data_IF_405814305708
#
_entry.id   IF_405814305708
#
_cell.length_a   1.000
_cell.length_b   1.000
_cell.length_c   1.000
_cell.angle_alpha   90.00
_cell.angle_beta   90.00
_cell.angle_gamma   90.00
#
_symmetry.space_group_name_H-M   'P 1'
#
loop_
_entity.id
_entity.type
_entity.pdbx_description
1 polymer ?
#
# COMPACT_ATOMS: atom_id res chain seq x y z
N UNK A 1 54.67 -17.14 -78.15
CA UNK A 1 54.90 -16.07 -77.61
C UNK A 1 55.68 -15.63 -77.95
N UNK A 2 55.59 -14.33 -78.43
CA UNK A 2 57.28 -13.55 -78.67
C UNK A 2 57.96 -12.88 -77.27
N UNK A 3 59.37 -13.40 -76.95
CA UNK A 3 60.08 -12.73 -75.97
C UNK A 3 60.74 -11.47 -76.86
N UNK A 4 60.66 -10.33 -75.92
CA UNK A 4 61.20 -8.98 -76.13
C UNK A 4 61.76 -8.32 -75.37
N UNK A 5 62.61 -7.85 -75.78
CA UNK A 5 63.61 -6.69 -74.62
C UNK A 5 63.04 -5.72 -74.01
N UNK A 6 62.75 -5.52 -72.52
CA UNK A 6 62.50 -4.63 -72.11
C UNK A 6 63.15 -2.60 -72.05
N UNK A 7 62.60 -2.24 -72.99
CA UNK A 7 63.34 -0.85 -73.32
C UNK A 7 64.25 0.01 -71.82
N UNK A 8 63.37 -0.11 -70.58
CA UNK A 8 64.06 0.40 -69.93
C UNK A 8 65.57 -0.45 -69.22
N UNK A 9 65.30 -1.95 -68.44
CA UNK A 9 66.25 -2.52 -68.63
C UNK A 9 66.80 -3.59 -68.92
N UNK A 10 66.73 -3.72 -69.78
CA UNK A 10 66.76 -4.81 -70.98
C UNK A 10 66.61 -6.55 -71.02
N UNK A 11 65.85 -6.43 -69.66
CA UNK A 11 65.37 -7.92 -69.03
C UNK A 11 64.17 -8.45 -70.52
N UNK A 12 64.41 -9.98 -70.63
CA UNK A 12 63.89 -10.72 -71.71
C UNK A 12 62.31 -10.87 -70.72
N UNK A 13 61.25 -9.98 -71.53
CA UNK A 13 59.76 -10.42 -71.23
C UNK A 13 58.89 -10.56 -72.40
N UNK A 14 57.84 -10.96 -71.97
CA UNK A 14 56.93 -11.85 -72.83
C UNK A 14 56.05 -10.31 -73.62
N UNK A 15 56.03 -10.38 -74.92
CA UNK A 15 55.31 -9.06 -75.81
C UNK A 15 54.11 -8.95 -75.11
N UNK A 16 53.01 -9.86 -74.36
CA UNK A 16 51.76 -9.92 -73.85
C UNK A 16 51.68 -9.38 -72.31
N UNK A 17 53.14 -8.84 -71.79
CA UNK A 17 53.05 -8.78 -70.18
C UNK A 17 52.56 -7.49 -70.23
N UNK A 18 51.85 -7.00 -69.55
CA UNK A 18 51.49 -5.44 -68.78
C UNK A 18 52.22 -4.86 -68.12
N UNK A 19 53.57 -5.83 -67.42
CA UNK A 19 54.99 -4.49 -67.08
C UNK A 19 56.21 -5.58 -67.06
N UNK A 20 57.32 -4.99 -67.44
CA UNK A 20 58.29 -5.94 -66.85
C UNK A 20 58.78 -6.20 -65.91
N UNK A 21 58.67 -7.46 -64.81
CA UNK A 21 58.47 -7.63 -63.75
C UNK A 21 59.96 -7.56 -63.07
N UNK A 22 60.77 -6.75 -63.87
CA UNK A 22 62.06 -6.51 -63.15
C UNK A 22 62.17 -5.05 -63.19
N UNK A 23 61.80 -4.24 -63.78
CA UNK A 23 61.66 -2.55 -63.59
C UNK A 23 60.09 -2.08 -63.47
N UNK A 24 58.97 -2.58 -64.02
CA UNK A 24 57.69 -1.95 -63.57
C UNK A 24 57.26 -1.92 -65.16
N UNK A 25 58.43 -1.28 -65.88
CA UNK A 25 58.23 -0.55 -67.04
C UNK A 25 56.82 -0.94 -67.59
N UNK A 26 55.90 -0.43 -68.30
CA UNK A 26 54.74 -1.13 -69.38
C UNK A 26 55.34 -1.21 -70.88
N UNK A 27 54.72 -2.55 -70.76
CA UNK A 27 55.10 -3.50 -72.23
C UNK A 27 53.92 -3.50 -73.24
N UNK A 28 52.74 -3.45 -72.74
CA UNK A 28 51.64 -3.62 -73.65
C UNK A 28 50.60 -1.98 -73.00
N UNK A 29 50.16 -1.29 -74.07
CA UNK A 29 49.71 -0.19 -73.99
C UNK A 29 47.98 -0.91 -73.98
N UNK A 30 47.55 -1.68 -73.78
CA UNK A 30 46.45 -2.41 -73.32
C UNK A 30 46.12 -2.95 -71.65
N UNK A 31 46.20 -1.63 -70.96
CA UNK A 31 45.43 -1.94 -69.62
C UNK A 31 44.18 -2.24 -69.44
N UNK A 32 43.84 -3.92 -68.78
CA UNK A 32 42.27 -3.65 -68.76
C UNK A 32 41.56 -2.67 -68.62
N UNK A 33 40.39 -2.71 -68.42
CA UNK A 33 39.68 -1.50 -68.24
C UNK A 33 39.61 -1.66 -66.63
N UNK A 34 40.40 -0.50 -65.59
CA UNK A 34 39.99 -0.64 -64.05
C UNK A 34 38.84 -0.16 -63.97
N UNK A 35 37.88 -1.97 -64.15
CA UNK A 35 36.42 -1.50 -63.14
C UNK A 35 36.06 -0.79 -61.88
N UNK A 36 36.00 0.25 -62.35
CA UNK A 36 35.90 1.77 -60.98
C UNK A 36 34.97 0.25 -59.82
N UNK A 37 35.69 0.33 -58.86
CA UNK A 37 35.07 -0.22 -57.75
C UNK A 37 33.54 0.53 -57.48
N UNK A 38 32.62 0.15 -57.39
CA UNK A 38 31.54 0.09 -57.44
C UNK A 38 31.29 1.27 -56.37
N UNK A 39 30.76 2.78 -56.55
CA UNK A 39 31.38 4.03 -55.94
C UNK A 39 29.89 3.69 -54.98
N UNK A 40 30.39 3.10 -53.79
CA UNK A 40 29.19 3.15 -52.88
C UNK A 40 28.41 4.73 -52.76
N UNK A 41 27.03 3.89 -52.80
CA UNK A 41 25.52 5.02 -53.11
C UNK A 41 26.36 6.36 -52.22
N UNK A 42 26.41 7.46 -52.94
CA UNK A 42 26.52 8.63 -51.43
C UNK A 42 25.62 8.18 -50.65
N UNK A 43 25.67 7.86 -49.44
CA UNK A 43 24.50 8.07 -48.61
C UNK A 43 24.71 9.15 -47.96
N UNK A 44 23.33 9.99 -48.02
CA UNK A 44 22.94 11.12 -47.87
C UNK A 44 23.45 11.58 -46.05
N UNK A 45 23.91 12.26 -45.68
CA UNK A 45 24.17 12.20 -44.37
C UNK A 45 22.60 12.20 -43.79
N UNK A 46 22.88 11.04 -42.87
CA UNK A 46 21.54 10.54 -41.95
C UNK A 46 21.10 11.57 -40.63
N UNK A 47 19.86 11.99 -41.06
CA UNK A 47 19.61 13.03 -40.11
C UNK A 47 19.42 12.91 -39.06
N UNK A 48 19.74 11.95 -38.64
CA UNK A 48 19.57 11.47 -36.88
C UNK A 48 20.91 10.49 -36.60
N UNK A 49 21.35 10.14 -35.29
CA UNK A 49 22.48 9.72 -35.14
C UNK A 49 22.20 7.95 -34.90
N UNK A 50 23.18 7.42 -35.18
CA UNK A 50 23.18 5.77 -35.14
C UNK A 50 22.88 5.59 -33.36
N UNK A 51 22.22 4.71 -33.04
CA UNK A 51 21.59 4.42 -31.83
C UNK A 51 22.88 3.57 -31.85
N UNK A 52 23.64 2.91 -30.02
CA UNK A 52 23.95 2.57 -30.26
C UNK A 52 23.74 1.16 -30.15
N UNK A 53 24.55 -0.24 -30.34
CA UNK A 53 23.75 -1.10 -30.54
C UNK A 53 23.51 -2.17 -28.62
N UNK A 54 21.91 -2.51 -29.17
CA UNK A 54 21.19 -3.18 -28.55
C UNK A 54 20.08 -1.91 -27.38
N UNK A 55 20.57 -0.65 -27.65
CA UNK A 55 19.98 0.07 -27.30
C UNK A 55 18.34 0.57 -27.96
N UNK A 56 17.85 -0.08 -28.96
CA UNK A 56 16.61 -0.14 -29.53
C UNK A 56 16.45 0.56 -30.61
N UNK A 57 15.29 0.75 -31.09
CA UNK A 57 15.28 1.58 -32.29
C UNK A 57 13.88 2.08 -32.35
N UNK A 58 14.50 3.72 -33.03
CA UNK A 58 13.59 4.99 -32.63
C UNK A 58 13.02 4.79 -34.54
N UNK A 59 11.39 4.60 -34.73
CA UNK A 59 10.79 4.54 -35.95
C UNK A 59 9.92 5.93 -36.36
N UNK A 60 10.11 6.18 -37.39
CA UNK A 60 9.56 7.27 -38.12
C UNK A 60 7.81 6.61 -38.63
N UNK A 61 6.89 6.76 -38.41
CA UNK A 61 6.21 6.25 -39.03
C UNK A 61 5.35 7.12 -40.14
N UNK A 62 4.41 6.83 -40.89
CA UNK A 62 3.97 7.40 -41.99
C UNK A 62 2.79 8.19 -41.84
N UNK A 63 2.19 8.80 -42.27
CA UNK A 63 1.40 9.64 -42.76
C UNK A 63 1.59 10.98 -41.88
N UNK A 64 0.44 11.87 -41.70
CA UNK A 64 0.27 13.00 -41.18
C UNK A 64 -0.14 12.66 -39.59
N UNK A 65 0.92 12.55 -38.59
CA UNK A 65 0.86 11.81 -37.42
C UNK A 65 1.42 13.69 -36.54
N UNK A 66 0.65 13.86 -35.35
CA UNK A 66 1.50 14.73 -34.67
C UNK A 66 2.78 14.25 -33.98
N UNK A 67 2.59 12.84 -33.45
CA UNK A 67 3.54 11.97 -32.73
C UNK A 67 4.44 11.23 -33.83
N UNK A 68 4.83 11.60 -34.96
CA UNK A 68 5.50 10.60 -36.21
C UNK A 68 6.61 9.77 -35.20
N UNK A 69 7.16 9.76 -34.04
CA UNK A 69 8.09 9.54 -33.98
C UNK A 69 8.22 8.03 -32.61
N UNK A 70 7.97 6.53 -32.66
CA UNK A 70 7.61 5.40 -32.55
C UNK A 70 9.43 5.26 -31.41
N UNK A 71 9.80 4.96 -29.79
CA UNK A 71 10.20 4.27 -29.55
C UNK A 71 9.97 3.28 -29.00
N UNK A 72 11.05 2.39 -29.40
CA UNK A 72 11.06 0.65 -29.29
C UNK A 72 12.05 0.45 -28.48
N UNK A 73 12.09 -0.49 -27.44
CA UNK A 73 13.16 -1.41 -26.82
C UNK A 73 14.30 -2.35 -27.62
N UNK A 74 14.89 -2.96 -27.37
CA UNK A 74 15.69 -4.01 -27.77
C UNK A 74 14.39 -5.25 -28.41
N UNK A 75 15.07 -5.30 -29.82
CA UNK A 75 13.92 -6.83 -30.42
C UNK A 75 14.17 -7.57 -29.22
N UNK A 76 13.24 -8.62 -29.39
CA UNK A 76 12.92 -9.89 -28.38
C UNK A 76 13.27 -11.07 -28.55
N UNK A 77 13.20 -10.63 -30.20
CA UNK A 77 13.61 -12.19 -31.15
C UNK A 77 13.37 -11.94 -32.77
N UNK A 78 13.56 -13.23 -33.85
CA UNK A 78 13.55 -12.63 -35.19
C UNK A 78 12.24 -13.31 -35.63
N UNK A 79 11.65 -12.65 -36.68
CA UNK A 79 10.60 -13.63 -37.78
C UNK A 79 11.27 -14.34 -38.06
N UNK A 80 10.87 -16.12 -38.99
CA UNK A 80 11.23 -16.89 -39.69
C UNK A 80 12.08 -16.16 -41.30
N UNK A 81 11.11 -14.97 -41.66
CA UNK A 81 11.55 -13.93 -42.51
C UNK A 81 12.74 -12.90 -42.08
N UNK A 82 13.59 -12.84 -41.03
CA UNK A 82 14.85 -12.57 -40.53
C UNK A 82 14.31 -10.76 -39.97
N UNK A 83 13.08 -10.81 -40.00
CA UNK A 83 12.56 -9.34 -39.45
C UNK A 83 12.75 -9.47 -37.96
N UNK A 84 12.82 -8.02 -37.44
CA UNK A 84 12.68 -8.19 -35.55
C UNK A 84 11.17 -8.33 -34.92
N UNK A 85 11.73 -8.92 -33.95
CA UNK A 85 10.39 -8.57 -33.52
C UNK A 85 10.44 -8.04 -32.35
N UNK A 86 9.56 -6.79 -32.69
CA UNK A 86 10.20 -5.60 -31.74
C UNK A 86 9.01 -5.48 -30.36
N UNK A 87 9.05 -5.45 -29.00
CA UNK A 87 7.91 -5.06 -28.28
C UNK A 87 6.92 -3.64 -28.22
N UNK A 88 5.99 -3.56 -27.43
CA UNK A 88 5.40 -2.62 -27.65
C UNK A 88 6.08 -1.08 -27.31
N UNK A 89 5.76 -0.52 -28.07
CA UNK A 89 6.41 1.06 -28.11
C UNK A 89 6.66 1.64 -27.08
N UNK A 90 7.82 2.24 -26.29
CA UNK A 90 7.37 2.75 -25.10
C UNK A 90 6.96 3.98 -25.16
N UNK A 91 6.56 4.73 -26.89
CA UNK A 91 5.71 5.89 -26.28
C UNK A 91 5.84 6.43 -27.83
N UNK A 92 5.18 7.01 -28.22
CA UNK A 92 5.14 8.36 -29.67
C UNK A 92 5.39 9.94 -29.33
N UNK A 93 6.51 10.44 -29.90
CA UNK A 93 6.81 11.72 -29.70
C UNK A 93 6.86 12.75 -30.98
N UNK A 94 6.63 13.60 -30.65
CA UNK A 94 6.38 14.49 -31.72
C UNK A 94 7.93 14.73 -32.47
N UNK A 95 9.25 14.90 -31.58
CA UNK A 95 10.22 14.80 -32.41
C UNK A 95 11.65 13.24 -31.91
N UNK A 96 12.63 13.73 -32.57
CA UNK A 96 13.24 12.13 -32.61
C UNK A 96 14.24 12.64 -31.23
N UNK A 97 14.47 13.72 -30.80
CA UNK A 97 15.60 14.10 -29.84
C UNK A 97 14.45 13.74 -28.34
N UNK A 98 13.12 13.80 -28.33
CA UNK A 98 11.98 13.09 -27.06
C UNK A 98 11.96 11.69 -27.21
N UNK A 99 11.56 11.20 -28.32
CA UNK A 99 11.66 9.46 -28.72
C UNK A 99 13.30 8.58 -28.18
N UNK A 100 14.39 9.36 -28.55
CA UNK A 100 15.51 9.21 -28.15
C UNK A 100 15.46 9.53 -26.63
N UNK A 101 15.26 10.67 -26.15
CA UNK A 101 15.14 10.63 -24.53
C UNK A 101 14.63 9.59 -23.58
N UNK A 102 13.19 9.65 -24.55
CA UNK A 102 12.64 8.18 -23.49
C UNK A 102 13.14 7.30 -23.41
N UNK A 103 13.75 6.35 -24.57
CA UNK A 103 14.48 5.40 -24.84
C UNK A 103 16.05 5.64 -23.82
N UNK A 104 16.56 6.27 -23.47
CA UNK A 104 17.28 6.62 -22.30
C UNK A 104 16.69 6.50 -21.34
N UNK A 105 15.78 7.04 -20.94
CA UNK A 105 15.06 6.98 -19.74
C UNK A 105 15.13 5.91 -19.07
N UNK A 106 14.40 4.67 -20.57
CA UNK A 106 14.15 3.38 -20.18
C UNK A 106 15.10 2.35 -19.97
N UNK A 107 16.42 2.78 -20.35
CA UNK A 107 17.54 1.81 -20.26
C UNK A 107 17.66 2.19 -18.66
N UNK A 108 17.81 3.23 -17.74
CA UNK A 108 18.22 3.53 -16.72
C UNK A 108 17.16 2.92 -15.67
N UNK A 109 15.78 2.66 -16.44
CA UNK A 109 14.74 1.78 -15.98
C UNK A 109 13.73 0.70 -16.24
N UNK A 110 14.47 0.13 -16.99
CA UNK A 110 13.38 -0.99 -17.86
C UNK A 110 12.25 -1.07 -17.13
N UNK A 111 10.80 -1.65 -17.89
CA UNK A 111 9.69 -1.81 -17.10
C UNK A 111 9.06 -2.34 -18.64
N UNK A 112 8.00 -2.95 -18.35
CA UNK A 112 7.15 -3.87 -19.49
C UNK A 112 6.54 -3.25 -19.70
N UNK A 113 6.84 -2.88 -21.43
CA UNK A 113 6.00 -2.30 -22.42
C UNK A 113 4.66 -2.75 -23.10
N UNK A 114 4.33 -3.89 -22.67
CA UNK A 114 2.65 -4.33 -23.20
C UNK A 114 1.74 -4.21 -22.26
N UNK A 115 2.25 -3.45 -21.20
CA UNK A 115 0.91 -2.77 -20.20
C UNK A 115 0.81 -1.55 -20.10
N UNK A 116 1.76 -0.54 -20.93
CA UNK A 116 2.13 0.70 -20.89
C UNK A 116 0.85 1.60 -20.27
N UNK A 117 -0.65 0.95 -20.35
CA UNK A 117 -1.49 2.14 -20.59
C UNK A 117 -2.21 1.55 -19.52
N UNK A 118 -2.18 0.92 -18.54
CA UNK A 118 -2.93 0.22 -17.50
C UNK A 118 -2.96 2.02 -16.26
N UNK A 119 -3.94 2.13 -15.73
CA UNK A 119 -4.37 3.73 -15.05
C UNK A 119 -4.59 3.00 -13.67
N UNK A 120 -4.63 4.51 -12.57
CA UNK A 120 -4.55 3.99 -11.40
C UNK A 120 -5.87 3.27 -10.83
N UNK A 121 -6.81 3.35 -11.45
CA UNK A 121 -8.33 2.93 -11.43
C UNK A 121 -7.83 0.98 -11.75
N UNK A 122 -7.66 1.02 -12.72
CA UNK A 122 -7.77 0.16 -13.26
C UNK A 122 -6.42 -1.26 -11.95
N UNK A 123 -5.07 -0.28 -11.88
CA UNK A 123 -4.54 -1.26 -10.91
C UNK A 123 -4.77 -1.64 -9.72
N UNK A 124 -5.87 -0.25 -9.30
CA UNK A 124 -6.95 -0.82 -8.51
C UNK A 124 -7.75 -2.36 -8.21
N UNK A 125 -7.98 -1.98 -9.54
CA UNK A 125 -8.90 -3.42 -9.46
C UNK A 125 -8.41 -4.84 -9.72
N UNK A 126 -7.24 -4.62 -9.96
CA UNK A 126 -6.00 -5.78 -10.11
C UNK A 126 -5.93 -6.37 -8.23
N UNK A 127 -5.52 -5.32 -7.79
CA UNK A 127 -5.28 -5.51 -6.70
C UNK A 127 -6.29 -5.95 -5.81
N UNK A 128 -7.56 -5.39 -5.77
CA UNK A 128 -8.89 -6.25 -5.58
C UNK A 128 -9.50 -7.48 -5.92
N UNK A 129 -8.29 -7.79 -6.50
CA UNK A 129 -8.51 -9.60 -7.13
C UNK A 129 -7.64 -10.43 -7.08
N UNK A 130 -6.97 -9.53 -5.55
CA UNK A 130 -5.61 -10.79 -5.08
C UNK A 130 -5.94 -10.99 -4.38
N UNK A 131 -4.72 -11.77 -3.55
CA UNK A 131 -5.65 -13.00 -2.45
C UNK A 131 -5.22 -12.09 -0.99
N UNK A 132 -4.05 -11.17 -0.89
CA UNK A 132 -3.70 -10.05 -0.72
C UNK A 132 -5.21 -8.90 0.04
N UNK A 133 -6.30 -9.14 -1.19
CA UNK A 133 -7.22 -8.14 -0.66
C UNK A 133 -8.33 -9.14 -0.17
N UNK A 134 -8.62 -10.11 -0.89
CA UNK A 134 -9.23 -11.14 -0.29
C UNK A 134 -9.32 -11.52 1.32
N UNK A 135 -8.51 -11.96 1.79
CA UNK A 135 -8.07 -11.65 3.10
C UNK A 135 -7.82 -10.89 4.04
N UNK A 136 -8.29 -9.47 3.83
CA UNK A 136 -8.68 -8.47 4.52
C UNK A 136 -10.32 -8.39 5.36
N UNK A 137 -9.92 -8.31 5.98
CA UNK A 137 -11.04 -7.98 7.39
C UNK A 137 -12.09 -7.00 6.63
N UNK A 138 -13.51 -6.97 6.57
CA UNK A 138 -14.31 -6.02 6.10
C UNK A 138 -14.49 -4.98 6.54
N UNK A 139 -13.80 -4.55 7.70
CA UNK A 139 -13.53 -3.22 8.02
C UNK A 139 -12.07 -2.52 7.47
N UNK A 140 -11.29 -3.30 7.26
CA UNK A 140 -10.25 -2.93 6.50
C UNK A 140 -10.76 -2.64 4.64
N UNK A 141 -11.55 -3.62 4.76
CA UNK A 141 -11.96 -3.41 3.14
C UNK A 141 -12.93 -1.85 3.01
N UNK A 142 -13.81 -1.90 3.70
CA UNK A 142 -14.25 -0.51 3.78
C UNK A 142 -13.64 0.71 3.91
N UNK A 143 -12.99 0.37 4.99
CA UNK A 143 -11.31 1.83 5.07
C UNK A 143 -10.51 1.90 4.06
N UNK A 144 -10.10 1.21 2.93
CA UNK A 144 -9.78 1.48 1.87
C UNK A 144 -10.61 1.53 1.01
N UNK A 145 -11.84 1.28 0.42
CA UNK A 145 -12.91 1.72 -0.25
C UNK A 145 -13.04 2.98 0.08
N UNK A 146 -13.20 3.67 1.12
CA UNK A 146 -13.38 5.41 1.19
C UNK A 146 -12.07 5.95 1.15
N UNK A 147 -11.08 5.36 1.20
CA UNK A 147 -9.75 6.17 1.15
C UNK A 147 -9.83 5.90 -0.42
N UNK A 148 -9.75 5.34 -1.17
CA UNK A 148 -9.68 5.18 -2.43
C UNK A 148 -10.28 6.20 -3.59
N UNK A 149 -11.70 6.61 -2.42
CA UNK A 149 -12.51 7.54 -3.24
C UNK A 149 -11.68 8.86 -3.03
N UNK A 150 -10.77 9.35 -2.39
CA UNK A 150 -9.82 10.49 -2.63
C UNK A 150 -9.17 9.80 -3.34
N UNK A 151 -8.77 9.69 -4.40
CA UNK A 151 -7.82 9.60 -5.17
C UNK A 151 -8.42 9.56 -6.85
N UNK A 152 -9.60 10.02 -6.58
CA UNK A 152 -10.67 10.39 -8.10
C UNK A 152 -9.92 11.14 -9.08
N UNK A 153 -9.02 12.14 -8.54
CA UNK A 153 -8.50 13.08 -10.13
C UNK A 153 -7.28 12.67 -9.85
N UNK A 154 -6.77 11.11 -9.78
CA UNK A 154 -5.87 10.79 -10.24
C UNK A 154 -6.51 9.40 -11.23
N UNK A 155 -7.77 8.89 -10.99
CA UNK A 155 -8.04 7.70 -11.41
C UNK A 155 -8.17 7.02 -12.85
N UNK A 156 -7.79 7.75 -13.90
CA UNK A 156 -7.63 7.88 -15.39
C UNK A 156 -6.42 8.36 -15.68
N UNK A 157 -5.10 8.33 -14.57
CA UNK A 157 -3.83 8.95 -15.13
C UNK A 157 -3.08 6.86 -14.89
N UNK A 158 -2.59 6.95 -16.11
CA UNK A 158 -1.66 5.80 -16.34
C UNK A 158 -0.83 5.90 -15.15
N UNK A 159 -0.55 4.44 -14.34
CA UNK A 159 0.27 4.23 -12.91
C UNK A 159 1.82 4.97 -13.22
N UNK A 160 2.19 4.63 -14.54
CA UNK A 160 3.59 5.10 -14.68
C UNK A 160 4.08 6.86 -14.70
N UNK A 161 3.30 7.32 -14.64
CA UNK A 161 3.22 8.76 -14.76
C UNK A 161 2.84 9.28 -13.57
N UNK A 162 2.31 8.81 -12.43
CA UNK A 162 2.47 9.24 -11.24
C UNK A 162 4.17 9.30 -10.64
N UNK A 163 3.95 10.37 -9.99
CA UNK A 163 5.41 10.86 -9.70
C UNK A 163 4.91 11.48 -8.15
N UNK A 164 5.87 11.88 -7.34
CA UNK A 164 5.86 12.00 -5.84
C UNK A 164 4.23 13.32 -5.92
N UNK A 165 5.27 14.63 -6.85
CA UNK A 165 4.42 16.19 -6.43
C UNK A 165 2.88 15.50 -6.94
N UNK A 166 2.46 14.57 -8.21
CA UNK A 166 1.28 14.07 -7.76
C UNK A 166 0.29 13.92 -6.98
N UNK A 167 1.59 12.88 -6.07
CA UNK A 167 0.54 12.25 -4.68
C UNK A 167 0.75 13.32 -4.05
N UNK A 168 1.25 14.30 -3.24
CA UNK A 168 1.19 15.03 -2.47
C UNK A 168 0.00 16.17 -2.89
N UNK A 169 -0.19 16.54 -4.61
CA UNK A 169 -1.57 17.13 -4.61
C UNK A 169 -2.40 16.46 -4.58
N UNK A 170 -2.97 15.30 -4.62
CA UNK A 170 -4.17 14.30 -3.71
C UNK A 170 -4.49 14.60 -2.26
N UNK A 171 -3.15 14.23 -1.40
CA UNK A 171 -3.11 14.40 -0.36
C UNK A 171 -3.23 15.99 0.30
N UNK A 172 -2.86 17.21 -0.54
CA UNK A 172 -3.13 18.59 -0.04
C UNK A 172 -4.73 18.63 -0.45
N UNK A 173 -5.07 18.74 -1.91
CA UNK A 173 -6.92 18.42 -1.55
C UNK A 173 -7.65 18.06 -0.69
N UNK A 174 -7.18 16.89 0.65
CA UNK A 174 -7.90 16.50 1.10
C UNK A 174 -7.97 17.30 2.81
N UNK A 175 -9.24 17.80 2.79
CA UNK A 175 -9.39 18.69 3.90
C UNK A 175 -9.64 18.12 5.36
N UNK A 176 -9.68 16.72 4.84
CA UNK A 176 -9.58 15.82 6.56
C UNK A 176 -8.57 15.78 7.32
N UNK A 177 -8.32 15.86 8.59
CA UNK A 177 -6.99 15.34 9.56
C UNK A 177 -5.67 14.41 8.93
N UNK A 178 -5.17 14.48 9.59
CA UNK A 178 -3.53 13.33 9.37
C UNK A 178 -3.99 12.47 9.38
N UNK A 179 -4.87 11.32 10.14
CA UNK A 179 -5.57 10.25 9.59
C UNK A 179 -5.76 9.55 8.51
N UNK A 180 -6.70 10.77 7.73
CA UNK A 180 -7.57 10.08 6.37
C UNK A 180 -6.40 10.43 5.16
N UNK A 181 -5.29 11.43 5.85
CA UNK A 181 -3.95 11.39 4.47
C UNK A 181 -3.74 9.86 4.57
N UNK A 182 -2.81 9.61 5.77
CA UNK A 182 -2.54 8.73 6.23
C UNK A 182 -2.87 7.14 4.91
N UNK A 183 -4.23 7.30 5.76
CA UNK A 183 -5.07 6.12 5.14
C UNK A 183 -5.24 6.45 3.58
N UNK A 184 -5.42 7.32 2.56
CA UNK A 184 -5.39 7.60 1.46
C UNK A 184 -3.75 7.28 1.16
N UNK A 185 -2.71 7.81 1.81
CA UNK A 185 -1.07 7.66 1.40
C UNK A 185 -1.30 5.90 1.31
N UNK A 186 -1.38 5.41 2.23
CA UNK A 186 -1.60 3.87 2.43
C UNK A 186 -2.06 2.75 1.29
N UNK A 187 -3.09 3.44 0.45
CA UNK A 187 -4.18 3.07 -0.59
C UNK A 187 -3.35 2.92 -2.11
N UNK A 188 -2.51 4.37 -2.29
CA UNK A 188 -1.60 5.01 -3.01
C UNK A 188 0.00 3.99 -2.80
N UNK A 189 0.62 4.13 -1.77
CA UNK A 189 1.26 2.85 -1.93
C UNK A 189 1.05 1.58 -2.30
N UNK A 190 -0.10 0.91 -1.96
CA UNK A 190 -0.52 -0.20 -2.20
C UNK A 190 -0.52 -0.95 -3.63
N UNK A 191 -1.20 0.15 -4.11
CA UNK A 191 -1.24 -0.05 -5.78
C UNK A 191 -0.08 0.31 -6.53
N UNK A 192 0.61 1.44 -5.80
CA UNK A 192 2.24 1.11 -6.53
C UNK A 192 3.20 0.07 -6.27
N UNK A 193 3.01 -0.50 -5.01
CA UNK A 193 4.18 -1.49 -4.70
C UNK A 193 3.32 -2.84 -5.45
N UNK A 194 2.24 -3.38 -6.20
CA UNK A 194 1.77 -4.00 -6.51
C UNK A 194 1.83 -3.84 -8.09
N UNK A 195 2.01 -2.35 -8.63
CA UNK A 195 2.49 -2.10 -10.21
C UNK A 195 4.13 -2.48 -10.13
N UNK A 196 4.53 -2.07 -9.01
CA UNK A 196 6.47 -2.84 -8.86
C UNK A 196 6.31 -4.44 -9.26
N UNK A 197 5.82 -4.85 -8.39
CA UNK A 197 5.39 -5.97 -8.32
C UNK A 197 5.11 -7.00 -9.86
N UNK A 198 4.66 -6.20 -10.68
CA UNK A 198 4.02 -6.24 -12.33
C UNK A 198 5.37 -6.30 -12.66
N UNK A 199 6.30 -5.32 -12.26
CA UNK A 199 7.21 -4.42 -13.32
C UNK A 199 7.03 -3.52 -14.34
N UNK A 200 5.43 -2.46 -14.54
CA UNK A 200 4.93 -1.64 -14.73
C UNK A 200 5.76 -0.21 -14.14
N UNK A 201 5.99 -0.28 -12.97
CA UNK A 201 6.67 0.82 -12.27
C UNK A 201 7.97 0.04 -12.05
N UNK A 202 9.60 1.27 -11.30
CA UNK A 202 10.24 0.83 -10.90
C UNK A 202 10.92 1.49 -9.87
N UNK A 203 10.56 2.62 -9.20
CA UNK A 203 10.15 3.11 -8.07
C UNK A 203 9.39 3.69 -7.30
N UNK A 204 8.89 3.42 -5.90
CA UNK A 204 8.36 4.16 -5.45
C UNK A 204 8.34 5.69 -5.06
N UNK A 205 7.13 5.98 -5.67
CA UNK A 205 7.10 7.74 -5.94
C UNK A 205 6.77 7.69 -4.75
N UNK A 206 5.86 7.06 -3.87
CA UNK A 206 5.46 7.87 -2.53
C UNK A 206 6.61 7.47 -1.04
N UNK A 207 7.75 6.99 -1.48
CA UNK A 207 8.86 6.23 -0.21
C UNK A 207 9.17 7.85 0.88
N UNK A 208 9.15 8.46 0.45
CA UNK A 208 9.46 10.31 0.68
C UNK A 208 8.71 10.68 1.22
N UNK A 209 7.14 10.34 1.34
CA UNK A 209 5.75 11.42 1.45
C UNK A 209 6.00 10.75 3.16
N UNK A 210 6.37 12.30 3.04
CA UNK A 210 5.96 12.45 5.36
C UNK A 210 4.50 13.27 4.83
N UNK A 211 3.43 12.85 6.50
CA UNK A 211 2.73 13.58 6.58
C UNK A 211 2.56 14.26 7.71
N UNK A 212 2.45 15.85 7.81
CA UNK A 212 2.92 15.83 8.99
C UNK A 212 1.37 15.62 10.10
N UNK A 213 1.98 15.39 11.43
CA UNK A 213 1.05 15.27 12.22
C UNK A 213 0.57 16.49 12.73
N UNK A 214 -1.01 16.46 11.84
CA UNK A 214 -2.00 17.52 13.37
C UNK A 214 -2.28 17.18 14.45
N UNK A 215 -1.39 18.16 15.33
CA UNK A 215 -1.64 17.61 16.33
C UNK A 215 -3.51 17.17 16.88
N UNK A 216 -3.38 16.06 17.62
CA UNK A 216 -5.23 15.28 17.83
C UNK A 216 -6.25 16.71 18.49
N UNK A 217 -6.86 17.25 17.73
CA UNK A 217 -7.74 18.31 18.12
C UNK A 217 -8.97 17.55 19.04
N UNK A 218 -8.41 16.46 19.18
CA UNK A 218 -9.85 15.63 20.05
C UNK A 218 -8.89 15.57 21.77
N UNK A 219 -9.43 16.61 22.56
CA UNK A 219 -8.69 16.33 23.74
C UNK A 219 -10.02 15.58 24.59
N UNK A 220 -9.61 13.90 24.50
CA UNK A 220 -10.37 13.18 24.86
C UNK A 220 -10.28 13.02 26.34
N UNK A 221 -11.49 13.89 26.72
CA UNK A 221 -11.86 14.27 28.11
C UNK A 221 -12.43 12.69 29.09
N UNK A 222 -11.44 11.98 30.04
CA UNK A 222 -12.09 11.23 30.66
C UNK A 222 -13.22 11.57 31.70
N UNK A 223 -14.32 10.58 31.68
CA UNK A 223 -15.46 10.84 32.35
C UNK A 223 -14.88 11.03 34.27
N UNK A 224 -15.63 12.48 34.05
CA UNK A 224 -15.06 12.96 35.79
C UNK A 224 -15.93 11.67 37.20
N UNK A 225 -15.57 11.99 37.81
CA UNK A 225 -16.24 11.53 39.52
C UNK A 225 -17.67 12.16 39.04
N UNK A 226 -18.40 12.96 39.18
CA UNK A 226 -19.46 13.19 39.25
C UNK A 226 -20.43 12.29 38.08
N UNK A 227 -19.65 12.74 36.97
CA UNK A 227 -20.18 12.10 35.46
C UNK A 227 -20.64 10.45 35.76
N UNK A 228 -19.54 9.85 36.61
CA UNK A 228 -19.70 8.14 37.11
C UNK A 228 -20.51 8.47 38.46
N UNK A 229 -20.31 8.99 38.96
CA UNK A 229 -21.72 9.20 40.07
C UNK A 229 -23.20 9.29 39.61
N UNK A 230 -23.29 9.78 38.43
CA UNK A 230 -24.56 10.04 37.93
C UNK A 230 -24.83 8.76 36.91
N UNK A 231 -23.53 8.21 36.10
CA UNK A 231 -23.98 6.61 35.41
C UNK A 231 -24.31 5.49 37.00
N UNK A 232 -23.85 5.82 37.99
CA UNK A 232 -24.19 4.81 39.61
C UNK A 232 -25.86 5.48 39.77
N UNK A 233 -26.11 6.50 39.50
CA UNK A 233 -27.03 6.62 39.88
C UNK A 233 -28.68 6.15 38.87
N UNK A 234 -27.90 6.10 37.98
CA UNK A 234 -29.32 5.21 36.76
C UNK A 234 -28.85 4.04 36.15
N UNK A 235 -28.00 3.37 37.25
CA UNK A 235 -27.14 1.84 37.18
C UNK A 235 -28.79 0.71 37.14
N UNK A 236 -29.60 1.56 37.57
CA UNK A 236 -30.90 0.69 37.11
C UNK A 236 -31.22 0.19 35.44
N UNK A 237 -30.84 0.97 35.04
CA UNK A 237 -30.95 0.79 33.23
C UNK A 237 -30.02 0.57 32.60
N UNK A 238 -30.30 -0.56 31.78
CA UNK A 238 -29.16 -1.33 30.96
C UNK A 238 -27.86 0.18 30.32
N UNK A 239 -28.14 0.17 29.38
CA UNK A 239 -27.52 1.25 29.14
C UNK A 239 -26.15 2.00 29.67
N UNK A 240 -26.81 2.48 31.14
CA UNK A 240 -25.69 2.71 31.88
C UNK A 240 -24.54 1.90 32.37
N UNK A 241 -25.17 0.36 32.60
CA UNK A 241 -24.78 -0.53 33.58
C UNK A 241 -23.58 -0.58 31.96
N UNK A 242 -23.62 -0.77 31.21
CA UNK A 242 -22.49 -0.91 29.89
C UNK A 242 -21.63 -0.12 29.94
N UNK A 243 -22.31 1.37 30.27
CA UNK A 243 -20.77 2.24 30.50
C UNK A 243 -19.84 1.96 31.71
N UNK A 244 -20.88 1.78 32.76
CA UNK A 244 -19.94 1.20 34.01
C UNK A 244 -18.89 0.33 33.91
N UNK A 245 -19.69 -0.89 33.21
CA UNK A 245 -18.64 -2.16 32.92
C UNK A 245 -17.59 -1.80 32.44
N UNK A 246 -18.00 -1.02 31.45
CA UNK A 246 -16.48 -0.50 30.07
C UNK A 246 -15.68 0.40 31.29
N UNK A 247 -16.01 1.14 31.80
CA UNK A 247 -15.53 2.31 33.00
C UNK A 247 -14.36 0.84 33.45
N UNK A 248 -14.78 0.23 34.51
CA UNK A 248 -14.27 -0.17 35.43
C UNK A 248 -13.49 -1.58 34.67
N UNK A 249 -13.31 -2.05 33.58
CA UNK A 249 -12.73 -3.16 32.97
C UNK A 249 -11.85 -2.80 31.89
N UNK A 250 -11.64 -1.49 31.34
CA UNK A 250 -11.02 -1.32 30.37
C UNK A 250 -11.35 -1.95 29.26
N UNK A 251 -12.41 -2.63 28.64
CA UNK A 251 -12.36 -3.48 27.71
C UNK A 251 -13.06 -2.60 26.84
N UNK A 252 -12.47 -2.91 25.19
CA UNK A 252 -13.26 -2.04 23.99
C UNK A 252 -14.83 -3.05 23.77
N UNK A 253 -15.52 -1.68 23.44
CA UNK A 253 -17.16 -1.52 23.62
C UNK A 253 -17.50 -2.86 22.66
N UNK A 254 -16.71 -3.22 21.82
CA UNK A 254 -17.22 -4.48 20.85
C UNK A 254 -16.65 -5.81 21.64
N UNK A 255 -15.68 -5.62 22.22
CA UNK A 255 -15.38 -6.73 22.82
C UNK A 255 -16.56 -7.80 24.11
N UNK A 256 -17.00 -6.39 24.74
CA UNK A 256 -18.02 -6.77 25.24
C UNK A 256 -19.70 -6.68 24.72
N UNK A 257 -20.20 -6.01 23.95
CA UNK A 257 -21.33 -6.51 22.87
C UNK A 257 -20.95 -7.48 22.16
N UNK A 258 -20.26 -8.06 21.72
CA UNK A 258 -19.73 -9.17 21.00
C UNK A 258 -19.65 -10.80 22.12
N UNK A 259 -19.36 -10.17 23.15
CA UNK A 259 -18.88 -11.40 23.70
C UNK A 259 -20.25 -12.27 24.39
N UNK A 260 -19.97 -13.26 24.71
CA UNK A 260 -21.37 -14.62 25.12
C UNK A 260 -20.45 -15.12 26.41
N UNK A 261 -21.85 -15.49 26.94
CA UNK A 261 -21.82 -15.96 28.74
C UNK A 261 -20.88 -16.97 28.99
N UNK A 262 -20.48 -17.73 27.79
CA UNK A 262 -19.81 -18.70 28.31
C UNK A 262 -18.25 -18.54 28.59
N UNK A 263 -18.24 -17.47 28.12
CA UNK A 263 -16.87 -16.77 28.08
C UNK A 263 -16.81 -15.70 29.70
N UNK A 264 -17.84 -15.74 30.90
CA UNK A 264 -18.22 -15.23 32.07
C UNK A 264 -17.50 -16.30 32.87
N UNK A 265 -16.43 -16.08 33.77
CA UNK A 265 -16.70 -16.73 34.79
C UNK A 265 -16.99 -15.64 36.13
N UNK A 266 -18.11 -16.19 36.92
CA UNK A 266 -18.52 -15.59 38.27
C UNK A 266 -17.17 -15.93 39.18
N UNK A 267 -16.82 -16.86 39.77
CA UNK A 267 -16.19 -17.82 40.79
C UNK A 267 -14.81 -17.08 40.94
N UNK A 268 -14.12 -17.01 39.84
CA UNK A 268 -12.74 -16.50 38.96
C UNK A 268 -13.01 -15.05 38.98
N UNK A 269 -14.28 -14.07 39.05
CA UNK A 269 -14.07 -12.85 38.70
C UNK A 269 -13.48 -12.61 37.52
N UNK A 270 -13.92 -13.73 36.21
CA UNK A 270 -13.19 -12.72 34.82
C UNK A 270 -14.37 -12.51 34.22
N UNK A 271 -14.36 -12.20 32.56
CA UNK A 271 -14.80 -12.04 31.69
C UNK A 271 -13.39 -12.32 30.24
N UNK A 272 -13.44 -13.83 29.92
CA UNK A 272 -12.53 -13.81 28.89
C UNK A 272 -12.73 -13.19 27.83
N UNK A 273 -11.73 -12.36 26.46
CA UNK A 273 -11.65 -12.17 25.65
C UNK A 273 -10.90 -13.28 24.71
N UNK A 274 -12.37 -13.54 23.88
CA UNK A 274 -11.46 -14.58 22.64
C UNK A 274 -10.79 -13.92 21.63
N UNK A 275 -9.89 -14.78 20.99
CA UNK A 275 -9.10 -14.25 20.04
C UNK A 275 -9.93 -13.57 18.56
N UNK A 276 -11.10 -14.81 18.28
CA UNK A 276 -12.24 -13.65 17.42
C UNK A 276 -12.59 -12.48 17.84
N UNK A 277 -12.47 -11.63 18.88
CA UNK A 277 -12.99 -11.26 19.30
C UNK A 277 -12.02 -9.97 19.34
N UNK A 278 -10.95 -10.17 19.67
CA UNK A 278 -9.52 -9.13 19.95
C UNK A 278 -9.42 -8.76 18.99
N UNK A 279 -8.62 -7.65 18.92
CA UNK A 279 -8.15 -7.11 17.73
C UNK A 279 -6.93 -7.56 16.99
N UNK A 280 -5.96 -8.20 17.65
CA UNK A 280 -4.95 -8.92 17.75
C UNK A 280 -5.16 -10.15 18.40
N UNK A 281 -4.34 -11.33 17.49
CA UNK A 281 -4.11 -12.35 18.43
C UNK A 281 -3.43 -11.78 19.99
N UNK A 282 -2.86 -10.87 20.09
CA UNK A 282 -2.11 -10.90 21.05
C UNK A 282 -2.82 -10.12 22.42
N UNK A 283 -4.15 -9.63 21.74
CA UNK A 283 -5.51 -9.24 22.75
C UNK A 283 -6.25 -9.87 23.60
N UNK A 284 -6.09 -11.41 23.03
CA UNK A 284 -6.90 -12.32 23.66
C UNK A 284 -6.45 -12.56 25.44
N UNK A 285 -7.28 -12.81 26.08
CA UNK A 285 -6.85 -12.11 27.64
C UNK A 285 -8.38 -12.44 28.45
N UNK A 286 -7.78 -12.63 29.63
CA UNK A 286 -8.58 -12.73 31.08
C UNK A 286 -9.08 -11.47 31.14
N UNK A 287 -10.45 -10.74 31.27
CA UNK A 287 -10.19 -9.58 32.15
C UNK A 287 -11.38 -9.54 33.40
N UNK A 288 -10.25 -8.94 34.44
CA UNK A 288 -10.84 -9.12 35.90
C UNK A 288 -12.07 -8.15 36.03
N UNK A 289 -13.31 -9.04 36.37
CA UNK A 289 -14.74 -7.83 36.86
C UNK A 289 -14.46 -7.48 38.27
N UNK A 290 -14.18 -6.24 38.41
CA UNK A 290 -14.36 -5.13 39.71
C UNK A 290 -15.68 -5.16 40.53
N UNK A 291 -15.32 -5.80 41.88
CA UNK A 291 -16.40 -6.46 42.13
C UNK A 291 -17.69 -5.38 42.75
N UNK A 292 -17.82 -3.95 42.24
CA UNK A 292 -18.88 -3.07 42.04
C UNK A 292 -19.26 -3.49 40.71
N UNK A 293 -19.23 -4.09 39.33
CA UNK A 293 -20.06 -4.16 38.63
C UNK A 293 -20.09 -5.76 38.48
N UNK A 294 -20.13 -6.38 38.94
CA UNK A 294 -19.74 -8.00 39.22
C UNK A 294 -21.84 -7.90 39.07
N UNK A 295 -22.29 -7.58 39.86
CA UNK A 295 -23.94 -7.92 39.92
C UNK A 295 -24.53 -7.03 38.62
N UNK A 296 -24.12 -6.22 37.97
CA UNK A 296 -24.18 -5.48 36.75
C UNK A 296 -24.36 -6.13 35.49
N UNK A 297 -23.11 -7.34 35.15
CA UNK A 297 -22.64 -8.10 34.65
C UNK A 297 -23.76 -9.51 35.27
N UNK A 298 -23.82 -9.62 36.28
CA UNK A 298 -25.37 -11.05 36.81
C UNK A 298 -26.06 -10.31 35.89
N UNK A 299 -26.65 -9.85 36.36
CA UNK A 299 -27.76 -8.90 35.67
C UNK A 299 -28.42 -9.24 34.45
N UNK A 300 -27.34 -9.20 33.83
CA UNK A 300 -27.19 -9.09 32.04
C UNK A 300 -27.42 -10.51 31.79
N UNK A 301 -26.56 -11.45 32.49
CA UNK A 301 -26.49 -12.58 32.22
C UNK A 301 -28.03 -13.64 32.68
N UNK A 302 -28.73 -13.21 33.56
CA UNK A 302 -29.57 -13.66 34.04
C UNK A 302 -30.84 -12.82 33.53
N UNK A 303 -30.88 -12.58 32.61
CA UNK A 303 -32.09 -11.71 31.80
C UNK A 303 -33.19 -12.76 31.40
N UNK A 304 -34.09 -12.40 31.91
CA UNK A 304 -35.53 -13.41 31.57
C UNK A 304 -35.30 -13.49 30.22
N UNK A 305 -35.39 -12.45 29.31
CA UNK A 305 -36.10 -12.51 28.32
C UNK A 305 -34.99 -12.82 26.90
N UNK A 306 -33.69 -13.49 27.38
CA UNK A 306 -32.73 -14.08 26.68
C UNK A 306 -33.02 -14.76 25.98
N UNK A 307 -34.07 -15.86 26.33
CA UNK A 307 -34.41 -17.21 25.21
C UNK A 307 -32.74 -18.11 24.88
N UNK A 308 -32.82 -18.37 23.35
CA UNK A 308 -31.23 -18.92 23.20
C UNK A 308 -30.34 -18.20 22.77
N UNK A 309 -30.01 -16.47 23.01
CA UNK A 309 -29.35 -16.18 22.55
C UNK A 309 -27.99 -15.71 23.34
N UNK A 310 -26.66 -16.24 22.94
CA UNK A 310 -25.56 -16.28 23.93
C UNK A 310 -24.61 -15.24 24.09
N UNK A 311 -25.02 -13.98 23.73
CA UNK A 311 -24.30 -12.70 24.10
C UNK A 311 -24.40 -12.29 25.42
N UNK A 312 -23.44 -11.92 26.40
CA UNK A 312 -23.32 -11.36 27.24
C UNK A 312 -24.59 -9.94 27.36
N UNK A 313 -24.61 -9.07 26.87
CA UNK A 313 -25.34 -7.75 26.81
C UNK A 313 -26.65 -8.29 25.65
N UNK A 314 -27.48 -7.69 26.47
CA UNK A 314 -29.36 -7.69 25.79
C UNK A 314 -30.07 -6.47 26.31
N UNK A 315 -30.69 -5.85 25.75
CA UNK A 315 -31.71 -5.00 26.34
C UNK A 315 -32.51 -5.37 26.99
N UNK A 316 -33.65 -5.00 28.34
CA UNK A 316 -34.56 -5.29 28.92
C UNK A 316 -35.32 -6.44 28.00
N UNK A 317 -35.73 -5.87 26.79
CA UNK A 317 -36.62 -7.03 25.75
C UNK A 317 -35.94 -8.32 25.03
N UNK A 318 -34.56 -8.27 25.65
CA UNK A 318 -33.40 -9.28 25.55
C UNK A 318 -32.85 -9.33 23.88
N UNK A 319 -33.15 -8.48 23.46
CA UNK A 319 -32.67 -7.95 22.09
C UNK A 319 -31.24 -7.34 21.94
N UNK A 320 -30.12 -8.23 21.05
CA UNK A 320 -28.95 -7.94 21.04
C UNK A 320 -28.39 -6.83 20.80
N UNK A 321 -27.43 -5.69 21.40
CA UNK A 321 -27.06 -4.82 21.45
C UNK A 321 -26.01 -4.24 19.94
N UNK A 322 -26.27 -3.42 19.20
CA UNK A 322 -25.19 -3.18 18.04
C UNK A 322 -24.44 -1.92 18.66
N UNK A 323 -23.13 -2.05 18.40
CA UNK A 323 -22.41 -0.82 18.26
C UNK A 323 -22.77 0.68 17.80
N UNK A 324 -23.54 0.65 16.26
CA UNK A 324 -23.88 1.47 15.64
C UNK A 324 -25.45 2.46 16.07
N UNK A 325 -26.50 0.57 16.58
CA UNK A 325 -27.58 1.39 17.72
C UNK A 325 -27.26 2.25 18.42
N UNK A 326 -26.58 1.90 19.25
CA UNK A 326 -25.65 2.52 20.94
C UNK A 326 -25.19 3.78 20.66
N UNK A 327 -24.16 4.12 19.39
CA UNK A 327 -23.76 5.38 19.69
C UNK A 327 -24.69 6.13 18.57
N UNK A 328 -25.56 5.86 18.15
CA UNK A 328 -26.66 6.73 17.04
C UNK A 328 -27.84 6.80 17.82
N UNK A 329 -28.33 6.05 18.85
CA UNK A 329 -29.85 6.04 20.11
C UNK A 329 -29.51 6.48 21.50
N UNK A 330 -28.70 5.28 21.97
CA UNK A 330 -28.55 5.29 23.47
C UNK A 330 -27.30 6.81 23.90
N UNK A 331 -26.32 6.42 23.44
CA UNK A 331 -25.20 7.23 23.99
C UNK A 331 -25.43 8.90 23.41
N UNK A 332 -26.16 9.42 22.85
CA UNK A 332 -26.70 10.75 22.73
C UNK A 332 -27.54 10.92 23.94
N UNK A 333 -28.42 10.22 24.55
CA UNK A 333 -29.12 10.30 25.60
C UNK A 333 -28.33 10.65 26.47
N UNK A 334 -27.72 9.53 26.82
CA UNK A 334 -26.59 9.72 28.37
C UNK A 334 -25.78 10.70 28.30
N UNK A 335 -25.18 11.15 27.19
CA UNK A 335 -24.61 12.52 27.17
C UNK A 335 -25.19 13.87 27.44
N UNK A 336 -26.54 13.81 26.93
CA UNK A 336 -27.54 15.12 27.78
C UNK A 336 -27.71 15.12 29.55
N UNK A 337 -26.75 13.88 30.23
CA UNK A 337 -27.26 13.99 31.44
C UNK A 337 -25.63 13.81 31.89
N UNK A 338 -24.93 14.36 30.98
CA UNK A 338 -23.45 14.52 31.40
C UNK A 338 -23.23 16.00 31.19
N UNK A 339 -21.80 15.89 31.73
CA UNK A 339 -21.31 17.83 31.97
C UNK A 339 -20.53 17.35 30.32
N UNK A 340 -20.15 16.59 29.73
CA UNK A 340 -19.36 16.49 29.05
C UNK A 340 -19.56 15.49 27.41
N UNK A 341 -19.71 15.88 26.21
CA UNK A 341 -20.00 14.58 25.02
C UNK A 341 -18.54 14.17 25.28
N UNK A 342 -19.23 12.23 26.06
CA UNK A 342 -18.36 11.21 25.96
C UNK A 342 -18.95 10.12 24.75
N UNK A 343 -17.33 9.44 24.00
CA UNK A 343 -17.49 8.15 23.06
C UNK A 343 -17.21 7.01 23.69
N UNK A 344 -17.68 6.36 23.49
CA UNK A 344 -17.28 4.70 23.86
C UNK A 344 -15.79 4.65 24.25
N UNK A 345 -15.17 5.28 23.69
CA UNK A 345 -13.23 4.87 23.62
C UNK A 345 -13.09 5.85 25.00
N UNK A 346 -13.94 6.57 25.38
CA UNK A 346 -13.44 7.39 26.52
C UNK A 346 -13.71 6.57 27.94
N UNK A 347 -14.41 5.39 28.05
CA UNK A 347 -14.48 5.30 29.19
C UNK A 347 -13.26 3.86 29.38
N UNK A 348 -12.49 3.45 28.12
CA UNK A 348 -11.40 3.29 28.17
C UNK A 348 -9.97 4.14 28.58
N UNK A 349 -9.74 5.09 28.39
CA UNK A 349 -9.34 6.13 28.58
C UNK A 349 -9.49 6.65 30.09
N UNK A 350 -11.18 6.80 30.53
CA UNK A 350 -11.04 6.86 32.33
C UNK A 350 -10.53 5.61 32.79
N UNK A 351 -10.73 4.91 32.43
CA UNK A 351 -10.17 3.05 32.91
C UNK A 351 -8.47 3.36 33.44
N UNK A 352 -8.35 3.83 32.14
CA UNK A 352 -6.39 4.13 32.44
C UNK A 352 -6.09 5.10 33.05
N UNK A 353 -6.98 6.22 33.37
CA UNK A 353 -6.85 7.86 34.01
C UNK A 353 -6.98 7.19 35.56
N UNK A 354 -8.01 6.11 35.62
CA UNK A 354 -8.35 5.74 37.53
C UNK A 354 -7.54 4.96 37.78
N UNK A 355 -6.86 4.32 37.13
CA UNK A 355 -6.03 2.89 37.24
C UNK A 355 -4.78 3.72 37.28
N UNK A 356 -4.17 4.62 36.97
CA UNK A 356 -2.71 5.77 37.22
C UNK A 356 -3.26 6.34 38.37
N UNK A 357 -3.93 7.33 38.84
CA UNK A 357 -4.41 7.24 40.15
C UNK A 357 -4.39 6.38 41.21
N UNK A 358 -4.78 5.05 41.26
CA UNK A 358 -4.87 4.06 42.25
C UNK A 358 -4.02 3.52 42.12
N UNK A 359 -2.52 3.37 41.53
CA UNK A 359 -1.25 3.41 41.21
C UNK A 359 -1.35 1.92 40.93
N UNK A 360 -2.06 1.47 40.02
CA UNK A 360 -2.09 0.22 39.25
C UNK A 360 -0.67 0.43 38.32
N UNK A 361 0.30 -0.65 38.20
CA UNK A 361 1.70 -0.70 37.33
C UNK A 361 1.20 -0.63 35.83
N UNK A 362 2.07 -0.16 35.28
CA UNK A 362 1.58 -0.06 33.88
C UNK A 362 1.47 -1.23 32.83
N UNK A 363 1.90 -2.07 33.24
CA UNK A 363 2.49 -3.59 32.85
C UNK A 363 0.74 -4.24 33.11
N UNK A 364 0.34 -4.05 34.52
CA UNK A 364 -1.30 -4.91 34.74
C UNK A 364 -2.52 -4.18 33.62
N UNK A 365 -2.04 -2.84 33.64
CA UNK A 365 -3.06 -2.27 33.13
C UNK A 365 -2.86 -2.70 31.41
N UNK A 366 -1.44 -2.70 30.58
CA UNK A 366 -1.91 -3.13 29.67
C UNK A 366 -2.22 -4.38 29.34
N UNK A 367 -1.84 -5.12 30.21
CA UNK A 367 -2.40 -6.95 30.39
C UNK A 367 -4.19 -6.93 30.38
N UNK A 368 -4.48 -5.99 31.63
CA UNK A 368 -5.85 -5.99 31.47
C UNK A 368 -6.44 -5.25 30.28
N UNK A 369 -6.17 -4.37 29.67
CA UNK A 369 -6.61 -3.46 28.18
C UNK A 369 -6.16 -4.24 27.08
N UNK A 370 -5.00 -5.28 27.51
CA UNK A 370 -4.90 -6.07 26.03
C UNK A 370 -4.10 -4.89 24.84
N UNK A 371 -3.18 -3.90 25.09
CA UNK A 371 -2.20 -3.57 24.87
C UNK A 371 -0.86 -4.24 24.51
N UNK A 372 0.11 -4.28 23.01
CA UNK A 372 1.07 -4.95 23.12
C UNK A 372 1.83 -4.25 24.16
N UNK A 373 2.47 -5.13 25.12
CA UNK A 373 3.91 -4.71 25.63
C UNK A 373 5.02 -3.83 24.57
N UNK A 374 6.01 -2.86 24.98
CA UNK A 374 6.49 -2.12 24.34
C UNK A 374 7.39 -3.30 24.30
N UNK A 375 7.99 -3.71 25.53
CA UNK A 375 9.52 -4.39 25.39
C UNK A 375 9.28 -6.24 25.28
N UNK A 376 10.06 -7.04 24.60
CA UNK A 376 10.14 -8.17 24.65
C UNK A 376 10.29 -8.93 26.09
N UNK A 377 11.12 -8.01 26.98
CA UNK A 377 11.44 -8.83 28.54
C UNK A 377 9.87 -9.01 29.08
N UNK A 378 8.41 -8.00 28.91
CA UNK A 378 7.66 -8.07 29.62
C UNK A 378 6.96 -9.83 29.04
N UNK A 379 6.93 -10.11 27.71
CA UNK A 379 5.90 -11.30 27.25
C UNK A 379 6.96 -12.60 27.83
N UNK A 380 8.13 -12.78 28.28
CA UNK A 380 8.35 -14.15 28.72
C UNK A 380 8.25 -14.30 30.07
N UNK A 381 8.25 -13.18 30.79
CA UNK A 381 8.77 -13.62 32.34
C UNK A 381 7.64 -13.38 33.18
N UNK A 382 6.60 -13.00 33.02
CA UNK A 382 5.46 -11.91 33.71
C UNK A 382 4.04 -13.19 34.23
N UNK A 383 4.25 -14.22 34.94
CA UNK A 383 2.76 -14.69 35.33
C UNK A 383 1.88 -14.09 36.26
N UNK A 384 1.13 -12.90 35.52
CA UNK A 384 0.19 -12.18 36.22
C UNK A 384 -0.71 -13.47 36.74
N UNK A 385 -0.98 -13.51 37.83
CA UNK A 385 -2.10 -14.50 38.58
C UNK A 385 -3.61 -13.43 38.38
N UNK A 386 -4.56 -14.26 38.43
CA UNK A 386 -5.80 -13.25 38.33
C UNK A 386 -6.21 -12.71 39.68
N UNK A 387 -5.79 -13.36 41.10
CA UNK A 387 -5.96 -12.61 42.54
C UNK A 387 -5.00 -11.14 42.21
N UNK A 388 -4.29 -11.05 41.76
CA UNK A 388 -3.32 -10.28 41.69
C UNK A 388 -3.68 -9.35 40.52
N UNK A 389 -4.41 -9.16 39.93
CA UNK A 389 -5.01 -8.22 38.97
C UNK A 389 -6.33 -7.88 39.60
N UNK A 390 -6.89 -8.76 40.14
CA UNK A 390 -8.17 -8.38 41.15
C UNK A 390 -7.72 -7.18 42.30
N UNK A 391 -6.73 -7.72 42.66
CA UNK A 391 -6.62 -6.82 43.64
C UNK A 391 -6.29 -5.23 43.56
N UNK A 392 -5.50 -4.92 42.11
CA UNK A 392 -5.56 -4.41 41.60
C UNK A 392 -7.06 -3.51 40.89
N UNK A 393 -7.70 -4.37 40.50
CA UNK A 393 -9.17 -3.35 39.70
C UNK A 393 -9.92 -2.94 40.77
N UNK A 394 -9.92 -3.67 41.80
CA UNK A 394 -10.38 -3.47 43.05
C UNK A 394 -10.02 -1.97 43.88
N UNK A 395 -9.03 -1.61 43.58
CA UNK A 395 -8.83 -0.14 43.81
C UNK A 395 -9.00 0.73 43.49
N UNK A 396 -10.04 0.91 41.83
CA UNK A 396 -10.58 1.68 41.44
C UNK A 396 -12.21 1.74 41.87
#
# INVERSE_FOLDING_TARGET
>A
MALINCPECSNSVSDKAFACPRCGYPISQSAPPQTAAPRRPFQKPRKYHRLPNNFGTIKRLSGKRRRPFAAYPKCTGYHLTGSPVLPAAIGYFETYDEAYSALSEYHKNPYDTSNTHITFREMFEIYQKSKEYELLKEKSVTSKLSAYKHCECIYDMEIRNLNKAICEDVLDRIEAGSSTKKSVLSVIRTVIRYAMDMNLVTKDCTANINIEESDPVIDRIPFSKAEIAVLWQNSDKWQYKILLILLYSGMRVNELLKNEIVNVNFEEKYIYVPKNLAKNKESERKVPMHDRVLPLVRSFVDNPHRGSKTNIILNDAGTVITYNNFCARDLPRINKALEHEHKFHDTRHTFASMGTEAGIPELYMQKIMGHKPKSILYNTYTHISMDELLSYVNKL
#
